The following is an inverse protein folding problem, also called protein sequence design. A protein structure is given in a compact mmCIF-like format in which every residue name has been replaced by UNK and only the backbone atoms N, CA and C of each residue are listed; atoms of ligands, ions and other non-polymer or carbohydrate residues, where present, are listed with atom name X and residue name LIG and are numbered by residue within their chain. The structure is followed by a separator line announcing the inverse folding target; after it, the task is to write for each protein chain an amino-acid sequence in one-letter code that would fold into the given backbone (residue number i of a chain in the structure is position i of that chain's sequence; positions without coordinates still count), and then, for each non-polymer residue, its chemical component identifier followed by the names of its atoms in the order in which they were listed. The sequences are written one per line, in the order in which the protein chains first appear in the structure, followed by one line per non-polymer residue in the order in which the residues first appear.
data_IF_530905332792
#
_entry.id   IF_530905332792
#
_cell.length_a   1.000
_cell.length_b   1.000
_cell.length_c   1.000
_cell.angle_alpha   90.00
_cell.angle_beta   90.00
_cell.angle_gamma   90.00
#
_symmetry.space_group_name_H-M   'P 1'
#
loop_
_entity.id
_entity.type
_entity.pdbx_description
1 polymer ?
#
# COMPACT_ATOMS: atom_id res chain seq x y z
N UNK A 1 1.73 -20.24 -7.23
CA UNK A 1 1.45 -20.70 -8.13
C UNK A 1 -0.21 -20.53 -9.44
N UNK A 2 -0.21 -19.39 -9.79
CA UNK A 2 -1.51 -19.60 -10.42
C UNK A 2 -0.74 -20.59 -11.59
N UNK A 3 -1.60 -21.70 -11.72
CA UNK A 3 -1.68 -22.78 -12.31
C UNK A 3 -3.21 -22.97 -13.01
N UNK A 4 -4.09 -22.32 -13.59
CA UNK A 4 -5.42 -21.74 -13.67
C UNK A 4 -6.09 -20.59 -14.58
N UNK A 5 -5.50 -19.50 -14.09
CA UNK A 5 -6.05 -18.10 -14.54
C UNK A 5 -7.33 -17.90 -13.86
N UNK A 6 -7.30 -18.47 -12.87
CA UNK A 6 -8.06 -18.34 -11.90
C UNK A 6 -7.32 -17.95 -10.08
N UNK A 7 -7.70 -17.13 -9.60
CA UNK A 7 -7.82 -16.67 -8.37
C UNK A 7 -8.75 -17.57 -7.11
N UNK A 8 -7.91 -17.59 -5.93
CA UNK A 8 -8.47 -18.00 -4.89
C UNK A 8 -8.85 -17.23 -3.58
N UNK A 9 -10.24 -17.26 -3.81
CA UNK A 9 -10.71 -16.25 -2.04
C UNK A 9 -9.41 -15.87 -1.43
N UNK A 10 -9.08 -17.31 -0.71
CA UNK A 10 -7.83 -17.45 0.17
C UNK A 10 -6.40 -16.79 -0.16
N UNK A 11 -6.86 -16.41 -1.98
CA UNK A 11 -4.96 -16.27 -2.14
C UNK A 11 -5.55 -14.20 -1.96
N UNK A 12 -6.87 -13.87 -2.17
CA UNK A 12 -6.88 -12.31 -2.67
C UNK A 12 -6.77 -11.69 -0.57
N UNK A 13 -7.71 -12.79 -0.11
CA UNK A 13 -7.57 -12.73 1.47
C UNK A 13 -5.75 -12.40 1.62
N UNK A 14 -5.09 -13.16 1.60
CA UNK A 14 -3.57 -13.20 2.06
C UNK A 14 -2.88 -12.26 1.59
N UNK A 15 -3.59 -11.62 0.27
CA UNK A 15 -2.72 -10.42 -0.49
C UNK A 15 -3.39 -9.24 0.15
N UNK A 16 -4.54 -9.34 0.90
CA UNK A 16 -5.38 -8.15 1.37
C UNK A 16 -4.70 -7.94 2.50
N UNK A 17 -4.69 -8.57 3.49
CA UNK A 17 -4.06 -8.97 4.89
C UNK A 17 -2.51 -8.78 5.30
N UNK A 18 -1.58 -9.39 3.82
CA UNK A 18 -0.18 -9.21 3.84
C UNK A 18 0.31 -8.00 4.95
N UNK A 19 0.13 -6.75 4.08
CA UNK A 19 1.23 -5.62 4.73
C UNK A 19 -0.12 -4.76 5.51
N UNK A 20 -1.48 -4.86 5.68
CA UNK A 20 -2.23 -4.56 6.96
C UNK A 20 -1.45 -4.54 7.69
N UNK A 21 -1.82 -2.93 9.11
CA UNK A 21 -1.15 -2.72 10.02
C UNK A 21 -2.54 -3.88 11.09
N UNK A 22 -2.40 -4.67 11.93
CA UNK A 22 -3.00 -5.28 12.69
C UNK A 22 -2.82 -4.81 14.03
N UNK A 23 -4.46 -4.65 14.85
CA UNK A 23 -4.52 -3.95 16.08
C UNK A 23 -3.38 -4.95 16.69
N UNK A 24 -2.66 -4.20 18.22
CA UNK A 24 -2.04 -4.93 18.77
C UNK A 24 -2.76 -5.26 20.15
N UNK A 25 -3.04 -6.97 20.13
CA UNK A 25 -3.82 -7.42 21.58
C UNK A 25 -2.87 -7.57 22.50
N UNK A 26 -3.42 -7.97 23.76
CA UNK A 26 -3.03 -8.62 25.17
C UNK A 26 -1.74 -8.69 24.46
N UNK A 27 -2.00 -10.24 24.05
CA UNK A 27 -0.61 -11.10 23.48
C UNK A 27 0.81 -10.14 22.93
N UNK A 28 0.77 -9.57 22.00
CA UNK A 28 1.50 -8.88 21.57
C UNK A 28 2.12 -7.56 22.02
N UNK A 29 1.49 -6.68 23.23
CA UNK A 29 1.74 -5.94 23.97
C UNK A 29 2.79 -6.87 24.78
N UNK A 30 2.15 -7.93 25.49
CA UNK A 30 3.05 -8.90 26.98
C UNK A 30 4.23 -9.53 26.27
N UNK A 31 4.64 -10.39 24.62
CA UNK A 31 5.51 -10.28 24.01
C UNK A 31 6.91 -9.54 24.16
N UNK A 32 6.28 -8.15 23.06
CA UNK A 32 6.53 -7.45 22.89
C UNK A 32 7.58 -6.60 24.23
N UNK A 33 6.80 -6.15 25.27
CA UNK A 33 7.40 -6.17 26.84
C UNK A 33 8.43 -7.04 26.97
N UNK A 34 8.28 -8.48 26.98
CA UNK A 34 8.94 -9.41 27.36
C UNK A 34 10.40 -9.61 26.47
N UNK A 35 10.42 -9.38 25.22
CA UNK A 35 11.46 -9.53 24.23
C UNK A 35 11.75 -8.57 23.61
N UNK A 36 11.20 -7.45 23.30
CA UNK A 36 11.85 -6.66 22.42
C UNK A 36 12.36 -5.62 23.17
N UNK A 37 11.40 -5.18 23.94
CA UNK A 37 11.82 -3.83 24.82
C UNK A 37 12.83 -3.99 25.74
N UNK A 38 13.54 -4.86 26.31
CA UNK A 38 14.38 -5.32 26.96
C UNK A 38 16.03 -4.56 25.92
N UNK A 39 15.82 -5.31 24.50
CA UNK A 39 16.69 -5.40 23.64
C UNK A 39 16.33 -3.77 22.40
N UNK A 40 15.81 -2.76 23.32
CA UNK A 40 15.33 -1.84 22.25
C UNK A 40 16.27 -0.87 21.44
N UNK A 41 17.47 -0.50 22.22
CA UNK A 41 18.77 -0.45 21.40
C UNK A 41 19.52 -1.10 20.77
N UNK A 42 19.39 -2.71 20.69
CA UNK A 42 20.11 -3.43 20.04
C UNK A 42 19.50 -3.67 18.87
N UNK A 43 17.89 -3.60 18.89
CA UNK A 43 17.47 -3.48 17.97
C UNK A 43 17.22 -2.81 17.08
N UNK A 44 17.44 -1.72 17.35
CA UNK A 44 17.73 -0.40 17.03
C UNK A 44 19.28 -0.57 15.41
N UNK A 45 20.06 -0.42 16.43
CA UNK A 45 21.45 -0.98 15.96
C UNK A 45 21.39 -2.34 14.63
N UNK A 46 20.56 -3.01 15.23
CA UNK A 46 20.51 -3.51 14.16
C UNK A 46 19.74 -3.56 13.13
N UNK A 47 18.54 -3.12 13.34
CA UNK A 47 17.64 -1.86 11.73
C UNK A 47 18.55 -1.18 10.80
N UNK A 48 19.84 -0.54 12.08
CA UNK A 48 20.69 0.37 11.01
C UNK A 48 21.57 0.05 10.52
N UNK A 49 21.99 -1.32 11.05
CA UNK A 49 23.46 -1.95 10.44
C UNK A 49 22.77 -2.22 8.85
N UNK A 50 21.53 -3.47 9.34
CA UNK A 50 20.77 -3.82 7.71
C UNK A 50 19.98 -2.52 6.60
N UNK A 51 19.85 -1.33 7.45
CA UNK A 51 20.04 0.06 6.52
C UNK A 51 21.20 0.05 5.96
N UNK A 52 22.06 0.10 6.34
CA UNK A 52 23.08 0.89 5.89
C UNK A 52 23.96 -0.30 4.72
N UNK A 53 23.96 -1.56 5.53
CA UNK A 53 23.98 -2.48 4.31
C UNK A 53 23.29 -2.55 3.05
N UNK A 54 21.48 -2.45 3.17
CA UNK A 54 20.99 -2.15 1.80
C UNK A 54 21.18 -0.97 1.36
N UNK A 55 21.70 0.04 1.71
CA UNK A 55 22.35 1.76 1.43
C UNK A 55 23.98 1.24 0.10
N UNK A 56 24.61 0.41 0.67
CA UNK A 56 25.88 0.27 0.36
C UNK A 56 25.36 -0.85 -1.26
N UNK A 57 24.45 -1.82 -0.97
CA UNK A 57 24.69 -2.63 -2.28
C UNK A 57 23.11 -2.36 -3.40
N UNK A 58 22.47 -1.36 -2.91
CA UNK A 58 21.35 -0.83 -3.34
C UNK A 58 21.82 0.12 -4.71
N UNK A 59 21.65 -0.23 -6.01
CA UNK A 59 21.87 0.79 -7.46
C UNK A 59 20.35 1.43 -7.85
N UNK A 60 20.50 2.83 -7.24
CA UNK A 60 19.43 3.12 -8.00
C UNK A 60 18.92 3.23 -9.30
N UNK A 61 20.04 3.19 -10.25
CA UNK A 61 19.51 3.47 -11.70
C UNK A 61 19.58 1.97 -12.54
N UNK A 62 19.00 1.02 -11.44
CA UNK A 62 18.13 0.06 -11.70
C UNK A 62 16.35 0.12 -11.57
N UNK A 63 16.38 1.37 -10.97
CA UNK A 63 14.76 1.45 -10.62
C UNK A 63 13.73 2.77 -11.23
N UNK A 64 13.14 2.83 -11.55
CA UNK A 64 12.10 4.24 -11.72
C UNK A 64 12.78 5.00 -10.85
N UNK A 65 13.00 6.19 -11.52
CA UNK A 65 13.33 7.59 -10.94
C UNK A 65 12.58 8.47 -9.98
N UNK A 66 13.01 8.41 -8.94
CA UNK A 66 12.00 9.04 -7.90
C UNK A 66 12.40 10.37 -7.03
N UNK A 67 13.70 10.47 -7.64
CA UNK A 67 14.06 11.75 -6.93
C UNK A 67 15.71 11.56 -6.67
N UNK A 68 16.38 12.03 -5.60
CA UNK A 68 17.97 11.83 -5.36
C UNK A 68 17.64 11.03 -4.05
N UNK A 69 18.20 9.63 -4.08
CA UNK A 69 18.35 8.35 -3.45
C UNK A 69 18.92 9.07 -1.76
N UNK A 70 18.24 9.08 -0.67
CA UNK A 70 16.62 7.90 -0.53
C UNK A 70 15.85 8.15 -0.53
N UNK A 71 15.15 9.70 -1.47
CA UNK A 71 13.89 10.11 -1.26
C UNK A 71 13.15 9.43 -2.48
N UNK A 72 12.13 8.71 -2.08
CA UNK A 72 10.54 8.14 -2.26
C UNK A 72 11.23 6.71 -2.48
N UNK A 73 12.13 6.24 -1.75
CA UNK A 73 12.37 5.15 -2.10
C UNK A 73 12.21 4.02 -0.85
N UNK A 74 10.95 4.47 0.14
CA UNK A 74 10.67 3.52 0.95
C UNK A 74 10.29 2.65 0.99
N UNK A 75 9.78 1.66 -0.38
CA UNK A 75 8.96 0.70 -0.80
C UNK A 75 10.41 0.00 -1.14
N UNK A 76 11.50 0.24 -1.77
CA UNK A 76 12.54 -0.92 -2.03
C UNK A 76 13.61 -1.10 -0.39
N UNK A 77 13.71 0.01 0.10
CA UNK A 77 14.18 -0.26 1.28
C UNK A 77 14.25 -0.75 2.60
N UNK A 78 12.22 -1.02 2.50
CA UNK A 78 12.00 -1.62 3.20
C UNK A 78 11.89 -3.04 2.99
N UNK A 79 11.46 -3.03 1.92
CA UNK A 79 11.84 -4.68 1.01
C UNK A 79 13.27 -5.17 1.29
N UNK A 80 14.07 -4.42 1.30
CA UNK A 80 15.91 -5.01 0.96
C UNK A 80 15.94 -5.26 2.10
N UNK A 81 15.95 -4.38 3.51
CA UNK A 81 16.35 -4.58 4.63
C UNK A 81 15.26 -5.70 5.25
N UNK A 82 14.06 -6.51 4.86
CA UNK A 82 13.01 -7.60 5.09
C UNK A 82 14.29 -8.50 4.87
N UNK A 83 14.37 -8.46 3.54
CA UNK A 83 15.26 -9.98 2.98
C UNK A 83 16.72 -10.16 3.54
N UNK A 84 17.02 -9.12 3.83
CA UNK A 84 18.43 -9.38 4.94
C UNK A 84 18.14 -9.68 6.42
N UNK A 85 17.08 -9.07 6.94
CA UNK A 85 16.91 -9.64 8.28
C UNK A 85 15.72 -10.97 8.44
N UNK A 86 15.37 -11.31 7.05
CA UNK A 86 15.05 -12.97 7.36
C UNK A 86 16.06 -13.92 6.93
N UNK A 87 17.20 -13.35 6.00
CA UNK A 87 18.10 -14.31 6.41
C UNK A 87 18.67 -14.22 7.57
N UNK A 88 19.02 -13.42 8.22
CA UNK A 88 19.84 -13.20 9.97
C UNK A 88 19.08 -13.84 10.75
N UNK A 89 17.53 -13.51 10.62
CA UNK A 89 16.98 -14.35 11.83
C UNK A 89 16.61 -16.08 11.76
N UNK A 90 17.96 -16.03 10.62
CA UNK A 90 17.68 -18.22 10.57
C UNK A 90 18.88 -18.46 11.41
N UNK A 91 20.02 -17.85 12.11
CA UNK A 91 21.63 -17.69 12.33
C UNK A 91 21.20 -16.13 13.31
N UNK A 92 20.70 -15.63 14.60
CA UNK A 92 21.14 -14.27 14.60
C UNK A 92 22.43 -14.26 15.93
N UNK A 93 23.18 -13.28 15.10
CA UNK A 93 24.79 -12.93 15.44
C UNK A 93 24.70 -11.95 16.73
N UNK A 94 23.48 -11.39 16.96
CA UNK A 94 23.27 -9.99 17.71
C UNK A 94 22.15 -10.89 18.81
N UNK A 95 21.92 -9.40 20.00
CA UNK A 95 21.30 -9.80 20.74
C UNK A 95 20.14 -9.18 20.14
N UNK A 96 19.71 -8.19 19.80
CA UNK A 96 18.55 -7.43 18.87
C UNK A 96 18.13 -8.55 18.42
N UNK A 97 18.49 -9.13 16.96
CA UNK A 97 18.06 -10.15 16.44
C UNK A 97 17.63 -11.15 16.77
N UNK A 98 18.33 -11.80 18.12
CA UNK A 98 18.20 -13.29 18.53
C UNK A 98 17.06 -12.92 19.75
N UNK A 99 16.60 -11.57 20.34
CA UNK A 99 15.56 -11.25 20.90
C UNK A 99 14.21 -11.14 19.66
N UNK A 100 14.46 -10.80 18.27
CA UNK A 100 13.45 -10.64 17.87
C UNK A 100 12.79 -11.78 17.42
N UNK A 101 14.13 -12.91 16.93
CA UNK A 101 13.72 -14.40 16.82
C UNK A 101 12.65 -15.15 17.75
N UNK A 102 13.57 -14.98 18.98
CA UNK A 102 12.74 -15.40 20.02
C UNK A 102 11.06 -14.84 20.07
N UNK A 103 11.10 -13.59 20.13
CA UNK A 103 9.91 -13.11 19.74
C UNK A 103 8.96 -13.46 19.00
N UNK A 104 9.39 -13.84 17.75
CA UNK A 104 8.44 -14.63 16.38
C UNK A 104 7.98 -16.21 17.30
N UNK A 105 9.12 -16.77 17.36
CA UNK A 105 8.54 -18.27 18.04
C UNK A 105 8.09 -18.36 18.85
N UNK A 106 7.49 -17.26 19.48
CA UNK A 106 6.45 -17.32 21.19
C UNK A 106 5.23 -16.77 20.23
N UNK A 107 5.27 -16.39 19.05
CA UNK A 107 3.77 -16.24 17.89
C UNK A 107 3.51 -14.47 18.09
N UNK A 108 4.74 -14.16 18.23
CA UNK A 108 5.28 -12.91 18.09
C UNK A 108 4.77 -12.10 16.26
N UNK A 109 4.28 -10.94 16.00
CA UNK A 109 4.13 -10.50 15.01
C UNK A 109 5.09 -9.69 14.27
N UNK A 110 6.06 -10.33 13.24
CA UNK A 110 6.97 -9.00 12.70
C UNK A 110 6.57 -9.49 11.30
N UNK A 111 6.36 -8.79 10.57
CA UNK A 111 6.11 -8.26 9.13
C UNK A 111 6.29 -7.11 8.76
N UNK A 112 6.21 -6.56 7.37
CA UNK A 112 6.05 -5.49 6.78
C UNK A 112 4.70 -5.14 6.95
N UNK A 113 4.59 -3.50 6.85
CA UNK A 113 3.13 -3.01 6.69
C UNK A 113 3.15 -2.25 5.90
N UNK A 114 2.08 -1.70 5.35
CA UNK A 114 1.63 -0.42 4.26
C UNK A 114 1.00 0.63 4.75
N UNK A 115 0.66 1.98 5.13
CA UNK A 115 0.12 2.80 5.69
C UNK A 115 0.28 3.86 5.92
N UNK A 116 -1.08 4.89 6.49
CA UNK A 116 -0.99 6.18 6.44
C UNK A 116 -0.33 6.50 8.01
N UNK A 117 0.74 7.23 7.63
CA UNK A 117 1.60 7.58 8.47
C UNK A 117 1.22 9.31 8.92
N UNK A 118 0.52 9.36 10.24
CA UNK A 118 0.20 10.41 10.59
C UNK A 118 -0.77 11.57 9.82
N UNK A 119 -1.45 10.92 8.84
CA UNK A 119 -2.15 11.87 8.13
C UNK A 119 -1.11 12.10 6.82
N UNK A 120 -0.17 12.36 5.97
CA UNK A 120 0.92 13.25 5.71
C UNK A 120 1.56 11.98 4.78
N UNK A 121 2.01 10.56 4.96
CA UNK A 121 2.80 9.62 4.27
C UNK A 121 1.72 8.68 3.85
N UNK A 122 1.96 7.99 2.73
CA UNK A 122 2.14 6.70 2.53
C UNK A 122 3.49 6.01 2.79
N UNK A 123 3.39 5.36 3.95
CA UNK A 123 5.09 4.61 4.64
C UNK A 123 4.77 3.12 4.25
N UNK A 124 5.75 2.57 4.01
CA UNK A 124 6.57 0.98 4.03
C UNK A 124 6.93 1.32 5.59
N UNK A 125 6.95 0.63 6.54
CA UNK A 125 7.68 0.24 7.69
C UNK A 125 7.60 -1.58 7.85
N UNK A 126 7.75 -1.72 9.47
CA UNK A 126 7.59 -2.73 9.85
C UNK A 126 6.86 -2.86 11.15
N UNK A 127 5.64 -3.66 11.43
CA UNK A 127 5.35 -3.92 12.64
C UNK A 127 5.70 -5.09 13.37
N UNK A 128 6.53 -4.91 14.79
CA UNK A 128 7.20 -5.66 15.26
C UNK A 128 6.26 -5.83 16.66
N UNK A 129 5.18 -6.43 16.91
CA UNK A 129 4.55 -6.65 17.87
C UNK A 129 3.37 -5.01 18.09
N UNK A 130 3.61 -4.25 19.56
CA UNK A 130 3.26 -3.36 19.21
C UNK A 130 4.47 -1.98 19.16
N UNK A 131 5.59 -2.46 18.47
CA UNK A 131 6.52 -1.57 17.90
C UNK A 131 5.96 -1.16 16.22
N UNK A 132 6.31 -0.18 15.84
CA UNK A 132 6.49 0.87 14.55
C UNK A 132 7.85 0.67 14.55
N UNK A 133 8.29 0.19 13.50
CA UNK A 133 9.76 0.06 13.12
C UNK A 133 9.87 0.82 11.80
N UNK A 134 10.44 1.49 11.78
CA UNK A 134 10.39 1.68 10.11
C UNK A 134 12.32 2.16 9.77
N UNK A 135 12.90 1.67 8.84
CA UNK A 135 14.03 1.23 8.44
C UNK A 135 14.20 2.50 7.34
N UNK A 136 12.90 3.53 7.09
CA UNK A 136 13.23 4.37 5.98
C UNK A 136 12.95 5.89 6.44
N UNK A 137 13.01 6.29 7.07
CA UNK A 137 12.13 7.06 7.94
C UNK A 137 13.06 8.51 7.37
N UNK A 138 14.27 8.97 6.39
CA UNK A 138 14.92 9.92 5.78
C UNK A 138 14.47 9.65 4.42
N UNK A 139 13.15 8.84 3.87
CA UNK A 139 13.04 9.09 2.77
C UNK A 139 11.77 10.26 2.28
N UNK A 140 11.66 10.94 3.39
CA UNK A 140 10.67 11.95 2.82
C UNK A 140 11.71 13.41 3.28
N UNK A 141 12.27 13.54 4.60
CA UNK A 141 13.12 14.13 5.03
C UNK A 141 14.68 13.69 5.19
N UNK A 142 15.56 13.86 4.45
CA UNK A 142 17.00 13.34 4.06
C UNK A 142 17.44 13.89 5.28
N UNK A 143 17.43 14.78 6.39
CA UNK A 143 17.88 15.15 7.58
C UNK A 143 17.50 14.37 8.58
N UNK A 144 16.38 13.96 8.92
CA UNK A 144 15.94 12.60 9.91
C UNK A 144 16.72 11.66 9.74
N UNK A 145 16.73 10.74 11.58
CA UNK A 145 17.38 9.82 11.28
C UNK A 145 17.07 8.53 10.65
N UNK A 146 17.57 7.47 9.79
CA UNK A 146 17.61 6.63 9.00
C UNK A 146 15.94 5.55 9.39
N UNK A 147 16.27 5.24 10.38
CA UNK A 147 15.78 4.17 11.47
C UNK A 147 14.88 5.23 12.42
N UNK A 148 13.45 4.36 12.89
CA UNK A 148 12.58 5.36 13.75
C UNK A 148 12.11 3.99 14.23
N UNK A 149 12.05 3.93 15.58
CA UNK A 149 11.27 2.70 16.70
C UNK A 149 10.67 3.36 17.52
N UNK A 150 9.16 3.41 17.54
CA UNK A 150 8.08 3.94 18.39
C UNK A 150 7.09 2.87 18.85
N UNK A 151 6.20 2.84 19.51
CA UNK A 151 5.43 2.51 20.37
C UNK A 151 4.02 2.88 18.90
N UNK A 152 3.37 1.34 18.64
CA UNK A 152 2.46 1.57 17.66
C UNK A 152 1.71 2.90 17.59
N UNK A 153 1.15 2.88 18.58
CA UNK A 153 0.25 3.72 19.16
C UNK A 153 0.63 5.05 19.68
N UNK A 154 2.17 5.63 19.35
CA UNK A 154 2.30 6.87 19.55
C UNK A 154 2.85 7.25 17.85
N UNK A 155 2.84 5.85 17.00
CA UNK A 155 3.41 6.14 15.48
C UNK A 155 2.56 7.09 14.95
N UNK A 156 1.23 7.19 15.56
CA UNK A 156 0.13 7.05 14.47
C UNK A 156 -0.01 6.47 13.08
N UNK A 157 0.15 5.51 12.91
CA UNK A 157 0.30 4.43 12.14
C UNK A 157 -0.99 3.92 11.32
N UNK A 158 -1.99 3.85 10.20
CA UNK A 158 -3.15 3.92 10.27
C UNK A 158 -3.00 2.76 9.12
N UNK A 159 -4.15 1.82 8.88
CA UNK A 159 -4.22 1.21 8.04
C UNK A 159 -4.79 2.11 6.59
N UNK A 160 -4.87 2.33 5.16
CA UNK A 160 -5.38 2.98 4.54
C UNK A 160 -6.81 1.62 4.46
N UNK A 161 -7.86 1.77 4.71
CA UNK A 161 -8.83 0.94 4.94
C UNK A 161 -10.27 0.85 3.95
N UNK A 162 -10.18 2.43 3.24
CA UNK A 162 -10.71 2.87 2.37
C UNK A 162 -10.63 3.71 0.98
N UNK A 163 -11.15 3.56 -0.05
CA UNK A 163 -10.38 5.08 -1.23
C UNK A 163 -10.46 6.16 -0.94
N UNK A 164 -11.57 6.62 0.12
CA UNK A 164 -11.85 8.02 0.56
C UNK A 164 -10.33 8.60 1.37
N UNK A 165 -9.86 7.81 3.04
CA UNK A 165 -8.36 7.98 3.18
C UNK A 165 -7.40 7.92 2.12
N UNK A 166 -7.29 6.52 1.59
CA UNK A 166 -6.65 6.60 -0.26
C UNK A 166 -6.39 7.99 -0.93
N UNK A 167 -7.59 8.47 -0.99
CA UNK A 167 -7.41 9.53 -1.94
C UNK A 167 -7.07 11.20 -1.23
N UNK A 168 -7.70 11.06 0.47
CA UNK A 168 -7.31 12.20 1.12
C UNK A 168 -5.97 12.30 1.35
N UNK A 169 -4.92 11.29 1.30
CA UNK A 169 -3.95 10.98 1.88
C UNK A 169 -2.73 11.34 0.11
N UNK A 170 -3.10 10.78 -1.29
CA UNK A 170 -3.20 11.10 -2.27
C UNK A 170 -3.13 12.75 -2.53
N UNK A 171 -3.77 13.59 -2.25
CA UNK A 171 -3.86 14.63 -2.31
C UNK A 171 -2.59 15.51 -1.43
N UNK A 172 -2.86 14.95 -0.53
CA UNK A 172 -1.84 15.58 0.48
C UNK A 172 -0.41 15.50 0.34
N UNK A 173 0.36 14.31 0.10
CA UNK A 173 0.83 13.61 -0.06
C UNK A 173 1.66 14.21 -1.40
N UNK A 174 0.98 13.75 -2.47
CA UNK A 174 1.76 14.11 -3.71
C UNK A 174 1.23 15.68 -4.56
N UNK A 175 0.61 16.16 -3.74
CA UNK A 175 -0.26 17.43 -4.22
C UNK A 175 -0.72 17.78 -5.67
N UNK A 176 -2.09 16.92 -5.22
CA UNK A 176 -2.49 16.38 -7.06
C UNK A 176 -4.13 16.62 -6.22
N UNK A 177 -4.69 15.97 -7.37
CA UNK A 177 -6.28 16.55 -7.22
C UNK A 177 -7.07 14.71 -7.71
N UNK A 178 -7.60 14.20 -6.77
CA UNK A 178 -8.36 13.27 -7.09
C UNK A 178 -10.26 13.32 -7.64
N UNK A 179 -10.32 12.30 -8.43
CA UNK A 179 -11.27 12.45 -8.82
C UNK A 179 -12.14 11.16 -8.95
N UNK A 180 -13.64 11.40 -9.53
CA UNK A 180 -14.10 9.57 -8.97
C UNK A 180 -13.86 9.12 -10.47
N UNK A 181 -13.55 7.97 -10.78
CA UNK A 181 -13.67 7.13 -12.56
C UNK A 181 -14.95 7.00 -12.82
N UNK A 182 -15.55 8.11 -12.87
CA UNK A 182 -16.89 7.86 -13.75
C UNK A 182 -16.79 7.59 -15.44
N UNK A 183 -15.83 7.83 -16.11
CA UNK A 183 -15.41 7.88 -17.45
C UNK A 183 -14.88 7.07 -17.98
N UNK A 184 -14.58 5.50 -17.16
CA UNK A 184 -14.04 4.23 -17.45
C UNK A 184 -14.41 2.87 -16.39
N UNK A 185 -16.16 2.88 -16.61
CA UNK A 185 -16.78 2.55 -15.50
C UNK A 185 -16.61 0.85 -15.85
N UNK A 186 -16.16 0.56 -16.50
CA UNK A 186 -15.41 -1.10 -16.51
C UNK A 186 -14.20 -0.95 -15.92
N UNK A 187 -13.42 0.11 -15.77
CA UNK A 187 -11.94 0.01 -15.32
C UNK A 187 -12.78 0.50 -13.28
N UNK A 188 -13.23 1.73 -13.20
CA UNK A 188 -13.77 1.47 -12.07
C UNK A 188 -13.97 1.32 -10.90
N UNK A 189 -14.24 -0.10 -11.51
CA UNK A 189 -14.92 -1.22 -10.41
C UNK A 189 -13.39 -1.95 -9.86
N UNK A 190 -12.27 -1.88 -10.24
CA UNK A 190 -10.87 -2.18 -9.92
C UNK A 190 -10.19 -1.16 -9.60
N UNK A 191 -10.08 0.10 -9.95
CA UNK A 191 -9.65 1.79 -9.86
C UNK A 191 -10.82 2.29 -10.03
N UNK A 192 -11.10 2.63 -8.84
CA UNK A 192 -11.78 3.85 -8.75
C UNK A 192 -11.39 5.37 -8.73
N UNK A 193 -10.15 4.98 -8.23
CA UNK A 193 -9.95 6.78 -8.32
C UNK A 193 -9.04 7.08 -10.08
N UNK A 194 -9.30 8.17 -10.62
CA UNK A 194 -8.45 9.48 -11.61
C UNK A 194 -7.85 9.84 -10.25
N UNK A 195 -6.30 10.06 -11.01
CA UNK A 195 -5.60 11.63 -10.28
C UNK A 195 -4.92 12.37 -10.95
N UNK A 196 -4.78 13.81 -10.62
CA UNK A 196 -4.45 14.43 -11.86
C UNK A 196 -2.77 15.04 -10.78
N UNK A 197 -1.81 14.90 -11.57
CA UNK A 197 -0.68 15.57 -10.42
C UNK A 197 -0.39 16.64 -10.85
N UNK A 198 0.32 17.53 -10.14
CA UNK A 198 0.36 18.63 -9.26
C UNK A 198 1.00 19.42 -10.79
N UNK A 199 1.64 18.80 -11.73
CA UNK A 199 1.60 18.72 -12.90
C UNK A 199 0.47 18.62 -14.31
N UNK A 200 -0.29 18.39 -13.56
CA UNK A 200 -1.81 18.18 -14.72
C UNK A 200 -1.65 16.87 -14.58
N UNK A 201 -0.48 15.68 -14.78
CA UNK A 201 -0.90 14.59 -15.66
C UNK A 201 -1.92 13.68 -14.77
N UNK A 202 -2.81 13.12 -15.89
CA UNK A 202 -3.82 12.09 -15.33
C UNK A 202 -3.09 10.64 -15.12
N UNK A 203 -3.25 10.07 -14.23
CA UNK A 203 -3.29 8.78 -13.71
C UNK A 203 -4.26 8.17 -13.63
N UNK A 204 -4.16 6.28 -13.20
CA UNK A 204 -5.20 5.34 -12.83
C UNK A 204 -4.37 5.29 -11.28
N UNK A 205 -5.24 5.51 -10.32
CA UNK A 205 -4.58 5.47 -8.67
C UNK A 205 -4.86 4.27 -8.14
N UNK A 206 -4.57 4.14 -6.99
CA UNK A 206 -4.99 2.94 -6.03
C UNK A 206 -4.26 1.74 -6.72
N UNK A 207 -4.31 1.76 -7.76
CA UNK A 207 -3.48 0.08 -8.37
C UNK A 207 -2.50 -0.46 -7.53
N UNK A 208 -2.05 0.16 -6.27
CA UNK A 208 -1.43 -0.49 -5.25
C UNK A 208 -2.03 -2.38 -4.72
N UNK A 209 -1.28 -3.22 -4.49
CA UNK A 209 -1.55 -4.57 -4.49
C UNK A 209 -2.28 -4.69 -3.25
N UNK A 210 -2.12 -4.13 -2.12
CA UNK A 210 -2.81 -4.38 -0.82
C UNK A 210 -4.46 -3.55 -0.79
N UNK A 211 -4.31 -2.88 -0.94
CA UNK A 211 -5.97 -2.00 -1.71
C UNK A 211 -6.64 -2.31 -2.69
N UNK A 212 -6.19 -2.73 -3.39
CA UNK A 212 -6.87 -3.44 -4.52
C UNK A 212 -7.19 -4.74 -4.20
N UNK A 213 -6.53 -5.87 -3.33
CA UNK A 213 -6.71 -7.15 -2.89
C UNK A 213 -8.11 -6.60 -2.36
N UNK A 214 -7.90 -5.90 -1.17
CA UNK A 214 -9.11 -5.78 -0.29
C UNK A 214 -10.61 -5.71 -0.56
N UNK A 215 -9.97 -4.66 -1.72
CA UNK A 215 -11.34 -4.36 -2.82
C UNK A 215 -12.06 -5.22 -3.25
N UNK A 216 -11.67 -6.24 -3.63
CA UNK A 216 -11.56 -7.58 -4.46
C UNK A 216 -12.17 -8.93 -3.37
N UNK A 217 -11.10 -8.37 -2.06
CA UNK A 217 -12.01 -9.20 -0.97
C UNK A 217 -13.32 -8.88 -0.39
N UNK A 218 -13.88 -7.60 -0.84
CA UNK A 218 -15.06 -7.12 -0.47
C UNK A 218 -16.45 -7.07 -1.44
N UNK A 219 -15.14 -7.62 -2.76
CA UNK A 219 -16.40 -7.74 -3.36
C UNK A 219 -16.42 -6.54 -4.61
N UNK A 220 -15.64 -5.71 -4.29
CA UNK A 220 -15.55 -4.67 -4.90
C UNK A 220 -16.44 -3.33 -4.32
N UNK A 221 -16.85 -3.54 -2.89
CA UNK A 221 -18.00 -2.97 -1.97
C UNK A 221 -16.99 -1.53 -1.79
N UNK A 222 -15.48 -1.35 -1.77
CA UNK A 222 -14.92 -0.44 -1.24
C UNK A 222 -14.90 0.85 -2.26
N UNK A 223 -15.08 0.30 -3.65
CA UNK A 223 -14.44 1.05 -5.36
C UNK A 223 -16.43 1.54 -5.22
N UNK A 224 -17.47 1.40 -4.94
CA UNK A 224 -18.70 1.24 -4.97
C UNK A 224 -19.26 2.01 -4.16
N UNK A 225 -18.70 2.20 -3.04
CA UNK A 225 -18.52 3.31 -1.91
C UNK A 225 -18.23 4.31 -2.00
N UNK A 226 -17.10 4.38 -2.54
CA UNK A 226 -16.19 5.29 -3.17
C UNK A 226 -16.91 6.36 -4.04
N UNK A 227 -17.06 5.68 -5.31
CA UNK A 227 -17.94 6.28 -6.39
C UNK A 227 -19.30 6.51 -6.01
N UNK A 228 -20.37 6.00 -5.50
CA UNK A 228 -21.67 6.49 -4.82
C UNK A 228 -21.43 7.56 -3.76
N UNK A 229 -21.28 7.15 -2.63
CA UNK A 229 -21.23 8.22 -1.38
C UNK A 229 -19.73 8.52 -0.72
N UNK A 230 -18.52 8.50 -1.75
CA UNK A 230 -17.00 9.16 -0.97
C UNK A 230 -17.24 10.14 -0.92
N UNK A 231 -16.08 10.85 -0.29
CA UNK A 231 -15.92 12.57 -0.48
C UNK A 231 -15.85 13.00 -1.85
N UNK A 232 -15.15 12.24 -2.61
CA UNK A 232 -15.31 12.70 -3.94
C UNK A 232 -16.28 12.60 -5.42
N UNK A 233 -17.79 11.93 -4.77
CA UNK A 233 -18.15 12.00 -5.65
C UNK A 233 -18.65 12.62 -6.62
N UNK A 234 -18.84 13.57 -6.31
CA UNK A 234 -19.41 14.78 -6.88
C UNK A 234 -17.98 15.93 -7.67
N UNK A 235 -16.93 15.34 -7.67
CA UNK A 235 -15.96 16.24 -8.62
C UNK A 235 -15.92 15.87 -9.74
N UNK A 236 -16.12 17.01 -10.62
CA UNK A 236 -16.22 16.90 -12.12
C UNK A 236 -14.51 16.91 -12.56
N UNK A 237 -14.58 15.84 -13.51
CA UNK A 237 -13.00 15.41 -14.13
C UNK A 237 -12.60 17.07 -14.89
N UNK A 238 -11.94 17.77 -15.12
CA UNK A 238 -11.62 18.67 -16.03
C UNK A 238 -11.61 18.33 -17.95
N UNK A 239 -12.24 19.08 -18.52
CA UNK A 239 -12.81 18.79 -19.77
C UNK A 239 -11.50 18.41 -20.56
N UNK A 240 -10.44 18.65 -20.83
CA UNK A 240 -9.35 18.07 -21.46
C UNK A 240 -8.92 16.85 -21.14
N UNK A 241 -9.15 16.62 -19.43
CA UNK A 241 -8.56 14.81 -19.61
C UNK A 241 -9.81 14.27 -19.86
N UNK A 242 -11.33 14.49 -20.00
CA UNK A 242 -12.22 13.66 -20.36
C UNK A 242 -12.59 13.64 -22.20
N UNK A 243 -11.78 14.39 -22.33
CA UNK A 243 -11.61 14.44 -23.86
C UNK A 243 -10.28 13.46 -24.20
N UNK A 244 -9.68 13.26 -23.41
CA UNK A 244 -8.63 12.67 -23.87
C UNK A 244 -8.56 11.24 -23.54
N UNK A 245 -9.46 11.15 -22.28
CA UNK A 245 -9.78 9.52 -22.06
C UNK A 245 -10.82 9.18 -22.89
N UNK A 246 -11.58 9.42 -23.72
CA UNK A 246 -12.82 9.33 -24.38
C UNK A 246 -11.52 9.10 -25.95
N UNK A 247 -10.62 10.11 -26.03
CA UNK A 247 -10.01 9.90 -27.47
C UNK A 247 -9.20 8.95 -27.69
N UNK A 248 -8.64 8.56 -26.47
CA UNK A 248 -7.42 7.35 -26.68
C UNK A 248 -7.55 6.03 -25.68
N UNK A 249 -9.02 6.44 -24.70
CA UNK A 249 -8.60 4.99 -23.94
C UNK A 249 -10.20 4.56 -24.00
N UNK A 250 -10.70 4.89 -24.75
CA UNK A 250 -12.29 4.94 -25.23
C UNK A 250 -13.53 4.95 -24.09
N UNK A 251 -12.70 6.04 -23.26
CA UNK A 251 -13.74 6.32 -22.01
C UNK A 251 -15.14 7.31 -22.55
N UNK A 252 -15.92 7.55 -21.80
CA UNK A 252 -17.17 8.08 -21.98
C UNK A 252 -16.72 9.78 -21.86
N UNK A 253 -17.34 10.41 -22.68
CA UNK A 253 -17.29 11.75 -22.94
C UNK A 253 -18.32 12.65 -21.68
N UNK A 254 -19.57 11.88 -21.97
CA UNK A 254 -20.55 12.15 -20.00
C UNK A 254 -20.13 11.19 -19.17
N UNK A 255 -19.96 11.36 -17.91
CA UNK A 255 -19.56 10.63 -16.51
C UNK A 255 -20.84 9.32 -16.56
N UNK A 256 -20.46 8.30 -16.13
CA UNK A 256 -21.42 7.45 -15.95
C UNK A 256 -22.51 7.69 -14.66
N UNK A 257 -24.07 7.55 -14.64
CA UNK A 257 -25.33 7.56 -13.52
C UNK A 257 -24.81 6.42 -12.51
N UNK A 258 -25.17 6.91 -11.15
CA UNK A 258 -25.37 6.04 -10.40
C UNK A 258 -26.57 4.86 -10.49
N UNK A 259 -26.96 4.63 -11.46
CA UNK A 259 -28.18 3.42 -11.86
C UNK A 259 -27.62 2.80 -12.92
N UNK A 260 -26.44 3.15 -13.53
CA UNK A 260 -25.81 2.87 -14.58
C UNK A 260 -24.78 2.04 -13.95
N UNK A 261 -23.89 2.96 -13.15
CA UNK A 261 -22.65 2.33 -12.16
C UNK A 261 -23.08 0.88 -12.01
N UNK A 262 -24.21 1.03 -10.58
CA UNK A 262 -24.35 -0.35 -10.12
C UNK A 262 -24.37 -1.57 -11.71
N UNK A 263 -24.64 -1.46 -12.78
CA UNK A 263 -24.66 -2.46 -13.15
C UNK A 263 -23.53 -3.01 -13.44
N UNK A 264 -22.33 -2.27 -14.07
CA UNK A 264 -20.92 -2.62 -13.65
C UNK A 264 -20.51 -3.31 -12.32
N UNK A 265 -20.58 -3.34 -11.59
CA UNK A 265 -20.36 -3.69 -10.08
C UNK A 265 -21.79 -5.14 -10.31
N UNK A 266 -22.18 -4.75 -10.48
CA UNK A 266 -23.05 -6.22 -10.26
C UNK A 266 -22.73 -7.39 -11.54
N UNK A 267 -22.32 -6.76 -12.47
CA UNK A 267 -21.60 -7.51 -13.50
C UNK A 267 -20.75 -7.93 -13.45
N UNK A 268 -19.63 -7.37 -12.49
CA UNK A 268 -18.45 -7.94 -12.04
C UNK A 268 -18.57 -8.85 -10.96
N UNK A 269 -19.19 -8.68 -10.17
CA UNK A 269 -19.88 -9.89 -9.32
C UNK A 269 -20.43 -10.99 -9.96
N UNK A 270 -21.37 -11.12 -10.64
CA UNK A 270 -21.97 -11.81 -11.21
C UNK A 270 -20.90 -13.24 -12.40
N UNK A 271 -20.08 -12.60 -12.99
CA UNK A 271 -19.02 -13.18 -13.78
C UNK A 271 -17.87 -13.37 -12.86
N UNK A 272 -17.75 -12.81 -11.78
CA UNK A 272 -16.74 -13.68 -10.78
C UNK A 272 -15.30 -12.83 -11.14
N UNK A 273 -15.47 -11.47 -11.71
CA UNK A 273 -14.49 -11.01 -12.01
C UNK A 273 -12.76 -10.79 -11.43
N UNK A 274 -12.94 -10.99 -9.89
CA UNK A 274 -12.46 -10.97 -8.82
C UNK A 274 -11.21 -12.34 -8.54
N UNK A 275 -12.24 -13.50 -9.49
CA UNK A 275 -11.39 -15.08 -9.25
C UNK A 275 -10.95 -14.89 -10.76
N UNK A 276 -11.17 -14.10 -11.57
CA UNK A 276 -10.55 -14.04 -13.01
C UNK A 276 -9.15 -13.42 -13.38
N UNK A 277 -7.96 -13.94 -13.02
CA UNK A 277 -6.59 -13.58 -12.66
C UNK A 277 -6.22 -12.59 -14.26
N UNK A 278 -6.70 -13.81 -15.19
CA UNK A 278 -6.37 -12.50 -16.98
C UNK A 278 -7.36 -11.06 -16.62
N UNK A 279 -8.42 -11.52 -16.60
CA UNK A 279 -9.34 -10.02 -16.81
C UNK A 279 -8.72 -8.89 -15.58
N UNK A 280 -8.33 -9.36 -14.53
CA UNK A 280 -7.75 -8.34 -13.65
C UNK A 280 -6.70 -7.97 -13.94
N UNK A 281 -5.45 -8.78 -15.03
CA UNK A 281 -4.48 -8.24 -15.43
C UNK A 281 -4.83 -7.39 -16.24
N UNK A 282 -5.62 -8.09 -17.59
CA UNK A 282 -6.18 -7.04 -18.78
C UNK A 282 -6.47 -5.82 -18.24
N UNK A 283 -7.26 -5.54 -17.11
CA UNK A 283 -7.70 -4.09 -16.66
C UNK A 283 -6.85 -3.36 -15.81
N UNK A 284 -5.23 -4.00 -15.16
CA UNK A 284 -4.37 -3.88 -14.47
C UNK A 284 -3.32 -3.05 -16.01
N UNK A 285 -3.10 -3.63 -16.46
CA UNK A 285 -2.17 -3.44 -17.89
C UNK A 285 -2.89 -1.84 -18.58
N UNK A 286 -4.01 -1.87 -18.73
CA UNK A 286 -4.76 -0.67 -19.30
C UNK A 286 -5.00 0.51 -18.02
N UNK A 287 -4.99 0.59 -16.64
CA UNK A 287 -4.90 1.30 -15.76
C UNK A 287 -3.50 1.94 -15.88
N UNK A 288 -2.52 1.02 -16.36
CA UNK A 288 -1.28 1.53 -16.00
C UNK A 288 -0.78 2.57 -17.72
N UNK A 289 -1.72 2.13 -18.62
CA UNK A 289 -1.38 3.09 -19.84
C UNK A 289 -1.90 4.67 -19.76
N UNK A 290 -2.73 4.60 -18.78
CA UNK A 290 -3.46 6.28 -18.83
C UNK A 290 -2.88 6.87 -17.68
#
# INVERSE_FOLDING_TARGET
MISSGKLSLEFIKRQAEEEQILPTNFKQVKLTKKYLLPRLKELYDDMLRLRLQFDQEFDPANHPQKGIYPKGYCYEITKGVKDLLEHELRSPKTAGLAALRDFCLQGGIAKRVWGNLRHEYFQNAFQFGDLYVDVSNDTVTITKPKVEILPLGKARFHSISDYDIYGSLAEKYWNGQVYPNRHLPELAVMFPILFVSAEGNLQIHANYQTILYRNMQLDFALAEKFLNKGRFRDRILPEHHVKRLSSEFGGLEIPVSNDDLKKYFSDARRTELRLDAVRCQLLLDQARTI
#
